data_IF_452377309037
#
_entry.id   IF_452377309037
#
_cell.length_a   1.000
_cell.length_b   1.000
_cell.length_c   1.000
_cell.angle_alpha   90.00
_cell.angle_beta   90.00
_cell.angle_gamma   90.00
#
_symmetry.space_group_name_H-M   'P 1'
#
loop_
_entity.id
_entity.type
_entity.pdbx_description
1 polymer ?
#
# COMPACT_ATOMS: atom_id res chain seq x y z
N UNK A 1 15.28 -10.53 4.47
CA UNK A 1 14.19 -10.23 4.79
C UNK A 1 12.91 -10.72 3.88
N UNK A 2 11.97 -11.09 5.08
CA UNK A 2 10.54 -11.24 4.54
C UNK A 2 9.67 -10.42 4.50
N UNK A 3 9.01 -9.67 3.22
CA UNK A 3 8.23 -8.99 2.72
C UNK A 3 6.78 -9.34 3.35
N UNK A 4 6.46 -10.46 3.90
CA UNK A 4 4.78 -11.31 4.40
C UNK A 4 4.81 -10.88 5.48
N UNK A 5 6.31 -10.83 6.21
CA UNK A 5 5.84 -11.22 7.55
C UNK A 5 5.96 -9.59 8.10
N UNK A 6 6.60 -8.79 7.51
CA UNK A 6 6.75 -7.40 7.68
C UNK A 6 5.45 -6.79 7.45
N UNK A 7 4.64 -7.19 5.90
CA UNK A 7 3.11 -7.21 5.88
C UNK A 7 2.75 -7.40 7.06
N UNK A 8 2.29 -8.75 7.64
CA UNK A 8 1.63 -8.84 8.30
C UNK A 8 1.87 -7.87 9.97
N UNK A 9 3.15 -7.54 10.35
CA UNK A 9 3.72 -6.71 11.34
C UNK A 9 2.75 -5.45 11.40
N UNK A 10 2.97 -4.97 10.45
CA UNK A 10 2.59 -3.59 9.78
C UNK A 10 0.95 -3.34 9.85
N UNK A 11 0.54 -4.69 9.72
CA UNK A 11 -0.89 -4.45 9.50
C UNK A 11 -1.50 -4.86 11.34
N UNK A 12 -1.18 -5.53 11.52
CA UNK A 12 -1.12 -5.80 13.71
C UNK A 12 -1.11 -4.29 13.93
N UNK A 13 -0.35 -4.11 13.59
CA UNK A 13 0.41 -2.45 14.27
C UNK A 13 -0.62 -1.05 13.54
N UNK A 14 -1.41 -1.76 12.80
CA UNK A 14 -2.57 -0.58 12.41
C UNK A 14 -2.22 0.19 10.96
N UNK A 15 -1.05 -0.08 10.32
CA UNK A 15 -0.56 1.02 9.32
C UNK A 15 -0.88 0.84 8.22
N UNK A 16 -1.26 2.53 7.76
CA UNK A 16 -1.89 2.38 6.80
C UNK A 16 -0.80 2.27 5.54
N UNK A 17 0.36 2.75 5.63
CA UNK A 17 1.50 2.27 4.38
C UNK A 17 2.76 1.82 4.92
N UNK A 18 3.30 1.16 4.15
CA UNK A 18 4.97 0.91 4.53
C UNK A 18 6.00 0.95 3.11
N UNK A 19 6.75 1.63 3.74
CA UNK A 19 7.93 2.35 2.63
C UNK A 19 9.07 2.08 3.28
N UNK A 20 10.13 1.17 2.04
CA UNK A 20 11.61 1.17 1.64
C UNK A 20 12.35 1.87 1.07
N UNK A 21 13.00 2.31 1.48
CA UNK A 21 14.04 3.46 1.05
C UNK A 21 15.55 3.39 1.49
N UNK A 22 16.71 3.68 0.70
CA UNK A 22 17.77 3.39 0.98
C UNK A 22 18.42 4.15 2.15
N UNK A 23 19.15 3.53 3.39
CA UNK A 23 19.72 4.40 4.50
C UNK A 23 18.96 4.74 5.57
N UNK A 24 17.40 4.19 5.60
CA UNK A 24 16.70 3.96 6.52
C UNK A 24 16.16 2.31 6.72
N UNK A 25 15.75 1.99 8.17
CA UNK A 25 15.10 1.02 8.15
C UNK A 25 13.66 0.94 7.66
N UNK A 26 12.97 -0.34 7.45
CA UNK A 26 11.56 0.15 6.57
C UNK A 26 11.12 1.26 7.73
N UNK A 27 10.02 1.82 7.29
CA UNK A 27 9.30 3.00 7.66
C UNK A 27 7.76 3.03 7.21
N UNK A 28 7.27 3.23 8.38
CA UNK A 28 5.76 2.99 8.46
C UNK A 28 4.55 4.34 8.43
N UNK A 29 3.84 4.44 7.69
CA UNK A 29 2.41 5.48 8.33
C UNK A 29 1.22 4.67 9.57
N UNK A 30 1.75 5.43 10.45
CA UNK A 30 0.47 5.12 11.77
C UNK A 30 -0.36 5.97 12.04
N UNK A 31 -1.51 5.91 11.71
CA UNK A 31 -2.57 7.46 12.23
C UNK A 31 -1.85 8.21 11.75
N UNK A 32 -1.76 8.55 10.06
CA UNK A 32 -0.86 9.63 9.68
C UNK A 32 0.55 9.96 9.89
N UNK A 33 0.91 9.44 10.91
CA UNK A 33 2.31 9.72 10.85
C UNK A 33 3.23 8.77 10.48
N UNK A 34 4.49 9.48 10.24
CA UNK A 34 5.68 8.36 9.75
C UNK A 34 6.50 7.97 10.72
N UNK A 35 6.99 6.56 10.55
CA UNK A 35 7.69 6.33 12.18
C UNK A 35 8.56 5.01 11.49
N UNK A 36 9.69 4.92 11.86
CA UNK A 36 10.95 3.57 11.92
C UNK A 36 10.38 2.45 12.67
N UNK A 37 10.04 1.36 11.60
CA UNK A 37 9.63 0.03 12.39
C UNK A 37 11.36 -0.43 12.94
N UNK A 38 10.55 -0.76 14.62
CA UNK A 38 11.74 -1.55 14.93
C UNK A 38 12.06 -2.87 15.09
N UNK A 39 13.63 -3.21 15.32
CA UNK A 39 14.01 -4.78 14.98
C UNK A 39 14.63 -4.89 13.41
N UNK A 40 14.48 -4.17 12.38
CA UNK A 40 15.10 -4.22 11.04
C UNK A 40 15.98 -3.07 11.02
N UNK A 41 16.84 -3.77 10.40
CA UNK A 41 18.21 -2.67 9.47
C UNK A 41 17.97 -2.21 8.46
N UNK A 42 18.49 -1.02 8.62
CA UNK A 42 18.42 -0.07 7.79
C UNK A 42 19.10 -0.88 6.20
N UNK A 43 17.48 -0.05 5.44
CA UNK A 43 17.48 -0.93 3.43
C UNK A 43 18.69 -0.19 3.09
N UNK A 44 19.28 -1.40 2.64
CA UNK A 44 20.34 -0.93 1.43
C UNK A 44 19.85 -1.85 0.11
N UNK A 45 20.39 -1.02 -1.06
CA UNK A 45 19.64 -1.39 -2.26
C UNK A 45 19.41 -2.77 -2.49
N UNK A 46 20.55 -3.78 -2.43
CA UNK A 46 20.31 -5.42 -2.36
C UNK A 46 18.83 -5.55 -1.46
N UNK A 47 18.94 -4.87 0.00
CA UNK A 47 17.72 -5.47 0.83
C UNK A 47 16.18 -4.64 0.08
N UNK A 48 16.21 -3.93 -0.67
CA UNK A 48 15.14 -3.11 -1.62
C UNK A 48 15.05 -3.72 -2.45
N UNK A 49 15.89 -4.52 -3.54
CA UNK A 49 15.81 -5.13 -4.69
C UNK A 49 15.17 -6.73 -4.55
N UNK A 50 15.68 -7.18 -3.12
CA UNK A 50 15.38 -8.74 -2.08
C UNK A 50 13.53 -8.28 -2.15
N UNK A 51 12.92 -7.25 -1.91
CA UNK A 51 11.94 -6.96 -1.82
C UNK A 51 10.92 -6.86 -2.62
N UNK A 52 11.65 -5.90 -3.75
CA UNK A 52 10.90 -5.93 -4.73
C UNK A 52 10.35 -7.47 -5.33
N UNK A 53 11.68 -7.88 -5.98
CA UNK A 53 11.77 -9.54 -6.25
C UNK A 53 10.79 -10.10 -5.61
N UNK A 54 10.47 -10.45 -4.78
CA UNK A 54 9.03 -11.25 -3.59
C UNK A 54 8.04 -10.84 -4.01
N UNK A 55 7.40 -9.78 -4.29
CA UNK A 55 6.30 -9.01 -5.08
C UNK A 55 6.02 -8.74 -6.30
N UNK A 56 7.43 -8.62 -7.15
CA UNK A 56 7.11 -8.40 -8.76
C UNK A 56 6.87 -9.24 -9.59
N UNK A 57 6.06 -9.33 -10.37
CA UNK A 57 6.29 -10.13 -12.17
C UNK A 57 7.14 -10.02 -12.48
N UNK A 58 7.45 -10.72 -13.57
CA UNK A 58 8.11 -10.88 -14.68
C UNK A 58 8.31 -9.49 -15.08
N UNK A 59 6.72 -9.14 -15.85
CA UNK A 59 6.56 -8.46 -16.34
C UNK A 59 6.84 -6.91 -15.89
N UNK A 60 6.57 -7.07 -14.91
CA UNK A 60 6.70 -6.06 -13.74
C UNK A 60 8.38 -5.77 -13.64
N UNK A 61 9.10 -6.67 -13.27
CA UNK A 61 10.13 -6.36 -13.33
C UNK A 61 11.10 -6.10 -14.73
N UNK A 62 10.95 -6.83 -15.75
CA UNK A 62 11.53 -5.88 -16.72
C UNK A 62 11.15 -4.30 -17.25
N UNK A 63 10.00 -4.13 -16.49
CA UNK A 63 9.51 -2.18 -16.51
C UNK A 63 10.53 -1.80 -15.11
N UNK A 64 10.86 -2.15 -14.26
CA UNK A 64 11.67 -1.47 -13.15
C UNK A 64 13.23 -1.61 -13.47
N UNK A 65 13.42 -3.49 -14.05
CA UNK A 65 15.04 -2.96 -14.92
C UNK A 65 15.27 -1.73 -15.95
N UNK A 66 14.48 -1.54 -16.67
CA UNK A 66 14.12 0.05 -17.92
C UNK A 66 14.25 1.34 -17.32
N UNK A 67 14.39 1.24 -15.44
CA UNK A 67 14.16 2.44 -15.10
C UNK A 67 12.91 2.80 -14.57
N UNK A 68 11.59 2.38 -15.06
CA UNK A 68 10.30 2.60 -14.97
C UNK A 68 9.82 2.59 -13.71
N UNK A 69 9.21 3.63 -13.43
CA UNK A 69 8.20 3.43 -12.23
C UNK A 69 7.22 3.05 -12.64
N UNK A 70 6.56 2.19 -11.40
CA UNK A 70 5.96 0.72 -11.61
C UNK A 70 4.85 0.08 -10.74
N UNK A 71 3.38 0.64 -11.00
CA UNK A 71 2.44 0.31 -9.97
C UNK A 71 1.99 -0.92 -9.89
N UNK A 72 1.27 -1.76 -8.99
CA UNK A 72 0.80 -2.71 -8.97
C UNK A 72 -0.03 -3.36 -8.10
N UNK A 73 -0.70 -4.60 -8.12
CA UNK A 73 -1.50 -5.37 -6.71
C UNK A 73 -0.82 -5.97 -6.56
N UNK A 74 -0.65 -6.72 -5.25
CA UNK A 74 0.24 -7.76 -4.45
C UNK A 74 -0.77 -8.30 -3.44
N UNK A 75 -1.11 -9.75 -3.32
CA UNK A 75 -1.73 -10.25 -2.91
C UNK A 75 -0.87 -11.31 -1.06
N UNK A 76 -0.74 -10.85 -0.39
CA UNK A 76 -0.10 -11.83 0.51
C UNK A 76 -0.29 -13.14 0.75
N UNK A 77 0.88 -13.26 1.02
CA UNK A 77 0.04 -15.35 1.45
C UNK A 77 -0.99 -15.14 2.43
N UNK A 78 -1.27 -14.66 3.66
CA UNK A 78 -2.44 -14.37 4.54
C UNK A 78 -3.47 -14.19 3.71
N UNK A 79 -3.38 -13.09 2.07
CA UNK A 79 -4.81 -13.01 1.26
C UNK A 79 -5.39 -11.38 1.74
N UNK A 80 -4.13 -10.95 1.63
CA UNK A 80 -4.02 -9.41 2.00
C UNK A 80 -3.68 -8.97 0.83
N UNK A 81 -4.55 -8.02 0.28
CA UNK A 81 -4.18 -7.27 -1.05
C UNK A 81 -3.38 -6.01 -0.54
N UNK A 82 -2.65 -5.22 -1.12
CA UNK A 82 -1.77 -4.16 -1.27
C UNK A 82 -1.52 -3.37 -2.80
N UNK A 83 -1.47 -1.87 -2.71
CA UNK A 83 -1.11 -1.20 -3.76
C UNK A 83 0.67 -1.34 -3.51
N UNK A 84 1.80 -1.31 -4.72
CA UNK A 84 2.45 -1.25 -4.77
C UNK A 84 2.89 -0.17 -5.83
N UNK A 85 3.58 1.00 -5.35
CA UNK A 85 4.67 1.48 -6.14
C UNK A 85 6.31 1.37 -5.82
N UNK A 86 6.81 0.85 -7.11
CA UNK A 86 7.89 0.55 -6.81
C UNK A 86 8.85 1.79 -7.55
N UNK A 87 9.55 2.62 -7.43
CA UNK A 87 9.90 4.13 -8.11
C UNK A 87 11.71 4.14 -7.73
N UNK A 88 12.15 5.33 -8.04
CA UNK A 88 13.29 5.34 -7.74
C UNK A 88 14.35 6.77 -6.83
N UNK A 89 14.82 6.99 -6.17
CA UNK A 89 15.32 7.61 -5.02
C UNK A 89 16.51 8.03 -4.90
N UNK A 90 16.93 9.41 -5.46
CA UNK A 90 18.88 9.26 -5.56
C UNK A 90 19.26 8.12 -6.29
N UNK A 91 18.50 8.02 -7.53
CA UNK A 91 19.76 6.84 -8.19
C UNK A 91 18.91 5.27 -7.55
N UNK A 92 18.87 5.21 -6.36
CA UNK A 92 18.60 3.75 -5.80
C UNK A 92 17.51 3.49 -5.97
N UNK A 93 16.57 2.08 -5.40
CA UNK A 93 15.14 2.07 -5.71
C UNK A 93 14.72 2.13 -4.45
N UNK A 94 13.26 2.64 -4.29
CA UNK A 94 12.28 2.56 -3.41
C UNK A 94 10.83 1.74 -3.28
N UNK A 95 10.27 1.49 -2.47
CA UNK A 95 8.96 0.51 -2.54
C UNK A 95 8.13 1.66 -1.64
N UNK A 96 7.03 2.06 -2.19
CA UNK A 96 5.67 2.40 -1.27
C UNK A 96 4.93 1.05 -1.24
N UNK A 97 4.00 0.72 -0.19
CA UNK A 97 3.04 0.01 -0.24
C UNK A 97 1.91 -0.06 0.43
N UNK A 98 0.77 0.28 -0.03
CA UNK A 98 -0.27 0.65 0.63
C UNK A 98 -1.10 -0.43 1.05
N UNK A 99 -1.60 -0.75 2.32
CA UNK A 99 -2.18 -2.26 2.94
C UNK A 99 -3.41 -1.73 2.23
N UNK A 100 -4.01 -2.57 1.94
CA UNK A 100 -5.19 -2.35 1.62
C UNK A 100 -6.69 -3.23 2.94
N UNK A 101 -7.43 -2.60 3.60
CA UNK A 101 -8.54 -3.96 3.76
C UNK A 101 -9.36 -4.38 2.70
N UNK A 102 -9.09 -5.85 3.54
CA UNK A 102 -10.06 -6.99 2.49
C UNK A 102 -11.47 -7.29 2.77
N UNK A 103 -12.41 -6.39 3.68
CA UNK A 103 -13.30 -6.29 4.32
C UNK A 103 -13.56 -4.43 3.37
N UNK A 104 -15.05 -4.20 3.03
CA UNK A 104 -15.59 -3.26 2.12
C UNK A 104 -16.36 -3.14 3.20
N UNK A 105 -16.32 -2.06 3.91
CA UNK A 105 -17.31 -1.56 5.04
C UNK A 105 -18.62 -1.53 4.64
N UNK A 106 -19.64 -1.82 5.46
CA UNK A 106 -20.94 -1.44 4.90
C UNK A 106 -21.09 0.05 5.32
N UNK A 107 -22.35 0.75 4.65
CA UNK A 107 -22.36 2.38 5.19
C UNK A 107 -23.20 2.29 6.26
N UNK A 108 -23.69 1.06 7.31
CA UNK A 108 -23.38 1.13 8.51
C UNK A 108 -22.30 1.10 9.75
N UNK A 109 -21.32 0.57 9.04
CA UNK A 109 -20.10 0.26 9.66
C UNK A 109 -19.32 1.77 9.26
N UNK A 110 -19.07 2.28 8.51
CA UNK A 110 -19.19 3.77 8.32
C UNK A 110 -19.53 4.90 9.03
N UNK A 111 -20.95 4.76 9.56
CA UNK A 111 -21.72 5.58 10.23
C UNK A 111 -22.37 6.37 9.37
N UNK A 112 -22.90 6.02 8.13
CA UNK A 112 -23.38 7.01 6.98
C UNK A 112 -24.80 6.88 6.81
N UNK A 113 -25.38 7.48 6.37
CA UNK A 113 -26.80 7.68 6.17
C UNK A 113 -27.28 6.79 5.09
N UNK A 114 -28.23 5.71 5.86
CA UNK A 114 -28.62 4.29 5.15
C UNK A 114 -29.47 4.62 3.71
N UNK A 115 -30.01 6.61 3.27
CA UNK A 115 -30.11 7.03 2.30
C UNK A 115 -29.13 6.66 0.83
N UNK A 116 -27.71 7.16 1.38
CA UNK A 116 -26.67 6.87 0.62
C UNK A 116 -26.73 5.85 -0.38
N UNK A 117 -27.30 4.32 0.10
CA UNK A 117 -27.33 3.56 -0.21
C UNK A 117 -28.78 3.63 -1.94
N UNK A 118 -29.57 4.39 -1.54
CA UNK A 118 -30.63 4.60 -2.59
C UNK A 118 -29.78 5.37 -4.44
N UNK A 119 -28.76 5.70 -3.71
CA UNK A 119 -28.17 6.34 -5.32
C UNK A 119 -27.27 5.20 -5.61
N UNK A 120 -27.17 4.19 -4.86
CA UNK A 120 -26.08 2.93 -6.02
C UNK A 120 -27.54 1.85 -6.66
N UNK A 121 -28.81 2.24 -6.58
CA UNK A 121 -29.58 1.52 -6.93
C UNK A 121 -30.30 2.64 -8.04
N UNK A 122 -30.07 3.77 -8.19
CA UNK A 122 -30.38 4.29 -9.24
C UNK A 122 -30.25 3.86 -10.66
N UNK A 123 -31.32 3.93 -11.49
CA UNK A 123 -31.14 3.05 -12.67
C UNK A 123 -30.14 4.05 -13.56
N UNK A 124 -30.06 5.59 -13.35
CA UNK A 124 -29.52 6.28 -14.48
C UNK A 124 -28.92 7.56 -13.62
N UNK A 125 -28.39 8.64 -13.99
CA UNK A 125 -27.68 9.40 -13.30
C UNK A 125 -26.53 9.50 -13.16
N UNK A 126 -25.94 11.10 -12.36
CA UNK A 126 -24.29 11.17 -11.87
C UNK A 126 -24.28 11.24 -10.59
N UNK A 127 -23.47 10.47 -9.94
CA UNK A 127 -23.08 10.51 -8.28
C UNK A 127 -21.82 11.11 -8.52
N UNK A 128 -21.59 12.35 -7.34
CA UNK A 128 -20.50 12.86 -7.00
C UNK A 128 -20.07 12.44 -5.78
N UNK A 129 -19.28 11.91 -5.77
CA UNK A 129 -18.62 11.70 -3.89
C UNK A 129 -17.10 12.86 -3.85
N UNK A 130 -17.72 13.60 -3.26
CA UNK A 130 -16.49 14.77 -2.96
C UNK A 130 -16.04 15.01 -1.87
N UNK A 131 -14.05 15.90 -1.87
CA UNK A 131 -13.86 15.71 -0.56
C UNK A 131 -11.83 16.33 -0.93
N UNK A 132 -11.01 16.38 0.00
CA UNK A 132 -9.97 16.26 0.31
C UNK A 132 -9.27 15.28 -0.26
N UNK A 133 -7.83 14.54 -0.43
CA UNK A 133 -7.17 13.73 -0.05
C UNK A 133 -7.40 12.87 1.48
N UNK A 134 -7.54 11.66 1.36
CA UNK A 134 -7.79 10.99 2.35
C UNK A 134 -8.79 10.99 3.21
N UNK A 135 -10.18 11.77 3.18
CA UNK A 135 -11.14 11.91 3.34
C UNK A 135 -12.25 10.76 2.96
N UNK A 136 -11.67 9.71 2.84
CA UNK A 136 -12.68 8.30 2.58
C UNK A 136 -14.13 8.90 1.51
N UNK A 137 -13.63 9.63 0.62
CA UNK A 137 -14.00 9.42 -0.66
C UNK A 137 -13.68 7.82 -1.57
#
# INVERSE_FOLDING_TARGET
>A
MDINRILDEARELGCSDLHFTAGLPPVVRLHGSIRKLSGYPDCTEPIIVNIINQITSIKHKSQISKGLDTDFSYVSTAGFRHRVNVYRQRGYHAVAIRLLRNDIPTLADLSLPATLGEFAMAPRGLVLVTGPTGSGK
#
